data_IF_995928326055
#
_entry.id   IF_995928326055
#
_cell.length_a   1.000
_cell.length_b   1.000
_cell.length_c   1.000
_cell.angle_alpha   90.00
_cell.angle_beta   90.00
_cell.angle_gamma   90.00
#
_symmetry.space_group_name_H-M   'P 1'
#
loop_
_entity.id
_entity.type
_entity.pdbx_description
1 polymer ?
#
# COMPACT_ATOMS: atom_id res chain seq x y z
N UNK A 1 -13.37 23.76 35.69
CA UNK A 1 -12.53 23.73 34.81
C UNK A 1 -13.13 22.55 33.79
N UNK A 2 -13.59 23.23 32.78
CA UNK A 2 -13.68 22.27 31.93
C UNK A 2 -12.46 22.01 30.50
N UNK A 3 -11.86 21.04 30.85
CA UNK A 3 -10.85 20.74 30.06
C UNK A 3 -11.29 20.49 28.17
N UNK A 4 -10.91 21.57 27.81
CA UNK A 4 -10.87 21.74 26.26
C UNK A 4 -10.37 20.52 25.97
N UNK A 5 -10.76 19.36 25.65
CA UNK A 5 -10.61 18.61 24.79
C UNK A 5 -10.70 18.99 23.07
N UNK A 6 -9.25 20.27 22.97
CA UNK A 6 -9.07 19.93 21.62
C UNK A 6 -8.43 18.91 20.75
N UNK A 7 -9.50 18.05 20.18
CA UNK A 7 -8.84 16.78 19.41
C UNK A 7 -7.25 17.35 18.45
N UNK A 8 -6.43 17.01 18.89
CA UNK A 8 -4.94 16.90 17.97
C UNK A 8 -5.70 16.95 16.50
N UNK A 9 -5.21 17.76 15.75
CA UNK A 9 -5.61 17.41 14.22
C UNK A 9 -5.45 15.69 13.62
N UNK A 10 -6.41 15.36 13.89
CA UNK A 10 -5.91 13.69 13.30
C UNK A 10 -5.89 13.91 11.83
N UNK A 11 -4.65 13.15 11.46
CA UNK A 11 -3.80 13.24 10.58
C UNK A 11 -4.87 12.67 9.26
N UNK A 12 -4.97 13.24 8.30
CA UNK A 12 -5.92 13.27 7.22
C UNK A 12 -5.21 11.68 6.11
N UNK A 13 -5.52 10.93 6.07
CA UNK A 13 -5.14 9.63 4.96
C UNK A 13 -5.86 9.12 4.15
N UNK A 14 -5.86 9.19 2.73
CA UNK A 14 -6.32 9.01 2.07
C UNK A 14 -6.01 7.95 0.97
N UNK A 15 -6.74 7.43 0.55
CA UNK A 15 -6.52 5.85 -0.33
C UNK A 15 -7.05 6.26 -1.47
N UNK A 16 -6.03 6.18 -2.74
CA UNK A 16 -7.06 6.52 -3.73
C UNK A 16 -6.48 5.40 -4.95
N UNK A 17 -7.81 4.55 -5.37
CA UNK A 17 -7.18 3.36 -6.03
C UNK A 17 -7.54 4.21 -7.55
N UNK A 18 -6.83 3.90 -8.45
CA UNK A 18 -6.60 3.97 -9.90
C UNK A 18 -6.78 2.87 -10.82
N UNK A 19 -7.52 3.00 -11.42
CA UNK A 19 -8.04 2.01 -12.85
C UNK A 19 -9.09 0.79 -12.39
N UNK A 20 -9.37 -0.07 -12.96
CA UNK A 20 -9.81 -1.81 -12.13
C UNK A 20 -9.21 -2.45 -10.84
N UNK A 21 -7.94 -2.23 -11.48
CA UNK A 21 -7.25 -3.51 -10.47
C UNK A 21 -7.50 -1.97 -9.12
N UNK A 22 -6.90 -0.71 -8.80
CA UNK A 22 -7.25 0.01 -8.32
C UNK A 22 -8.06 0.36 -7.45
N UNK A 23 -9.36 0.58 -8.27
CA UNK A 23 -10.42 -0.10 -7.72
C UNK A 23 -10.93 -1.42 -6.83
N UNK A 24 -10.94 -2.43 -7.21
CA UNK A 24 -10.83 -3.34 -6.62
C UNK A 24 -10.10 -4.03 -5.17
N UNK A 25 -8.74 -3.09 -5.22
CA UNK A 25 -8.58 -3.49 -3.55
C UNK A 25 -9.25 -2.33 -2.88
N UNK A 26 -9.43 -0.93 -3.18
CA UNK A 26 -10.48 0.00 -2.40
C UNK A 26 -11.71 -0.92 -1.95
N UNK A 27 -12.36 -1.20 -2.83
CA UNK A 27 -13.70 -1.95 -2.47
C UNK A 27 -12.96 -3.46 -1.59
N UNK A 28 -12.39 -3.98 -1.37
CA UNK A 28 -11.38 -4.52 -0.32
C UNK A 28 -11.26 -4.10 0.95
N UNK A 29 -10.60 -3.49 0.51
CA UNK A 29 -10.20 -2.49 1.71
C UNK A 29 -11.63 -1.81 2.79
N UNK A 30 -12.66 -1.41 2.17
CA UNK A 30 -13.85 -1.30 2.48
C UNK A 30 -14.96 -2.46 3.10
N UNK A 31 -14.80 -3.49 2.59
CA UNK A 31 -15.45 -4.91 2.66
C UNK A 31 -14.85 -5.43 3.89
N UNK A 32 -13.45 -5.40 4.17
CA UNK A 32 -12.78 -5.13 5.12
C UNK A 32 -12.80 -4.21 6.52
N UNK A 33 -13.37 -3.27 6.30
CA UNK A 33 -13.75 -2.29 7.00
C UNK A 33 -12.57 -1.96 8.22
N UNK A 34 -11.47 -1.11 7.15
CA UNK A 34 -10.47 -0.83 7.23
C UNK A 34 -10.71 0.83 8.05
N UNK A 35 -10.21 1.27 9.07
CA UNK A 35 -10.90 2.63 9.47
C UNK A 35 -9.70 3.21 9.51
N UNK A 36 -9.96 4.80 9.35
CA UNK A 36 -8.85 5.77 9.68
C UNK A 36 -7.77 6.10 8.38
N UNK A 37 -8.95 5.70 7.47
CA UNK A 37 -9.03 6.60 6.43
C UNK A 37 -9.78 6.97 5.28
N UNK A 38 -9.90 8.05 4.45
CA UNK A 38 -10.95 7.94 3.32
C UNK A 38 -10.51 7.43 2.01
N UNK A 39 -11.35 6.89 1.46
CA UNK A 39 -11.34 6.24 -0.04
C UNK A 39 -12.00 6.72 -1.28
N UNK A 40 -10.94 7.06 -2.39
CA UNK A 40 -11.00 7.49 -3.27
C UNK A 40 -10.78 6.56 -4.70
N UNK A 41 -12.16 6.42 -5.61
CA UNK A 41 -11.84 5.53 -6.54
C UNK A 41 -11.59 6.22 -8.07
N UNK A 42 -10.94 6.13 -8.62
CA UNK A 42 -10.26 6.62 -9.89
C UNK A 42 -10.14 6.08 -11.24
N UNK A 43 -11.29 6.31 -12.09
CA UNK A 43 -11.27 5.19 -13.48
C UNK A 43 -11.89 6.48 -14.78
N UNK A 44 -11.23 5.78 -16.02
CA UNK A 44 -11.77 6.20 -17.31
C UNK A 44 -12.63 5.27 -17.70
N UNK A 45 -13.10 4.07 -17.04
CA UNK A 45 -14.34 3.34 -17.40
C UNK A 45 -15.31 3.55 -15.96
N UNK A 46 -16.56 4.01 -16.69
CA UNK A 46 -17.76 4.43 -15.79
C UNK A 46 -18.39 3.75 -15.16
N UNK A 47 -18.53 2.42 -16.14
CA UNK A 47 -19.34 1.30 -15.60
C UNK A 47 -18.54 0.73 -14.52
N UNK A 48 -16.73 0.36 -14.54
CA UNK A 48 -15.99 0.01 -13.64
C UNK A 48 -16.36 0.73 -12.20
N UNK A 49 -16.35 2.35 -12.24
CA UNK A 49 -16.58 3.07 -11.50
C UNK A 49 -18.16 2.93 -10.77
N UNK A 50 -18.58 2.79 -11.24
CA UNK A 50 -20.17 2.38 -10.65
C UNK A 50 -20.33 1.66 -9.04
N UNK A 51 -19.85 0.39 -10.02
CA UNK A 51 -19.32 -0.76 -8.94
C UNK A 51 -18.64 -0.36 -7.69
N UNK A 52 -17.91 0.51 -7.43
CA UNK A 52 -16.65 1.04 -6.76
C UNK A 52 -18.11 1.71 -5.06
N UNK A 53 -17.55 0.67 -4.12
CA UNK A 53 -18.10 1.27 -2.96
C UNK A 53 -17.28 2.22 -1.95
N UNK A 54 -16.47 2.90 -2.84
CA UNK A 54 -15.34 4.14 -2.47
C UNK A 54 -16.64 5.45 -2.15
N UNK A 55 -16.22 6.48 -1.03
CA UNK A 55 -17.47 7.37 -0.72
C UNK A 55 -17.08 8.23 -1.68
N UNK A 56 -15.99 8.82 -2.38
CA UNK A 56 -15.77 9.53 -3.33
C UNK A 56 -15.65 8.58 -4.90
N UNK A 57 -16.40 9.04 -5.54
CA UNK A 57 -15.83 8.33 -7.19
C UNK A 57 -15.66 9.90 -7.78
N UNK A 58 -14.54 8.81 -8.83
CA UNK A 58 -14.25 10.58 -9.60
C UNK A 58 -13.79 9.94 -11.31
N UNK A 59 -14.45 10.07 -12.09
CA UNK A 59 -14.58 9.90 -13.50
C UNK A 59 -13.83 10.37 -13.97
N UNK A 60 -11.98 10.52 -14.40
CA UNK A 60 -11.78 10.95 -15.14
C UNK A 60 -11.19 10.90 -16.70
N UNK A 61 -11.20 12.24 -17.97
CA UNK A 61 -11.44 11.76 -18.78
C UNK A 61 -12.62 11.79 -19.41
N UNK A 62 -13.71 12.19 -19.01
CA UNK A 62 -14.93 12.00 -19.19
C UNK A 62 -15.44 12.92 -21.10
N UNK A 63 -14.56 13.59 -21.45
CA UNK A 63 -14.61 14.15 -22.70
C UNK A 63 -13.95 12.86 -23.65
N UNK A 64 -12.31 13.11 -23.02
CA UNK A 64 -11.55 11.81 -24.55
C UNK A 64 -11.74 10.56 -24.12
N UNK A 65 -12.46 10.04 -23.24
CA UNK A 65 -12.87 8.35 -22.93
C UNK A 65 -14.31 7.82 -23.09
N UNK A 66 -15.67 9.19 -22.81
CA UNK A 66 -16.90 8.89 -23.15
C UNK A 66 -17.26 8.04 -21.78
N UNK A 67 -16.23 7.62 -21.26
CA UNK A 67 -16.47 6.31 -19.84
C UNK A 67 -16.26 4.67 -20.60
N UNK A 68 -15.47 4.97 -21.41
CA UNK A 68 -15.57 3.30 -22.36
C UNK A 68 -13.99 3.29 -22.03
N UNK A 69 -13.52 3.43 -20.72
CA UNK A 69 -12.16 3.32 -20.49
C UNK A 69 -10.92 3.87 -21.22
N UNK A 70 -9.49 3.50 -21.03
CA UNK A 70 -8.44 4.09 -21.58
C UNK A 70 -8.01 3.21 -22.60
N UNK A 71 -8.66 1.85 -23.07
CA UNK A 71 -8.14 1.07 -24.16
C UNK A 71 -6.77 0.55 -24.26
N UNK A 72 -6.45 -0.08 -23.29
CA UNK A 72 -4.87 -0.09 -22.75
C UNK A 72 -4.11 0.60 -22.99
N UNK A 73 -4.00 1.71 -23.31
CA UNK A 73 -3.50 2.96 -23.68
C UNK A 73 -2.49 3.74 -22.52
N UNK A 74 -1.38 4.01 -21.69
CA UNK A 74 -1.41 4.67 -20.64
C UNK A 74 -1.03 6.12 -20.85
N UNK A 75 -1.39 6.29 -22.33
CA UNK A 75 -1.03 7.74 -22.78
C UNK A 75 -2.36 8.39 -22.52
N UNK A 76 -3.34 7.67 -22.68
CA UNK A 76 -4.98 8.05 -22.90
C UNK A 76 -5.74 8.28 -21.19
N UNK A 77 -4.46 7.47 -20.14
CA UNK A 77 -4.73 7.30 -18.74
C UNK A 77 -4.23 8.86 -18.24
N UNK A 78 -3.18 9.22 -18.62
CA UNK A 78 -2.30 10.45 -17.98
C UNK A 78 -2.91 11.57 -18.85
N UNK A 79 -3.70 11.31 -20.07
CA UNK A 79 -4.31 12.79 -20.67
C UNK A 79 -5.62 13.06 -19.77
N UNK A 80 -6.54 11.72 -19.62
CA UNK A 80 -7.08 11.94 -18.90
C UNK A 80 -7.30 12.77 -17.06
N UNK A 81 -6.09 12.22 -16.82
CA UNK A 81 -5.84 12.82 -15.74
C UNK A 81 -5.64 14.52 -15.62
N UNK A 82 -5.28 15.20 -16.67
CA UNK A 82 -4.70 16.59 -17.42
C UNK A 82 -6.19 17.03 -17.55
N UNK A 83 -7.44 16.33 -18.04
CA UNK A 83 -8.71 17.03 -18.40
C UNK A 83 -9.34 17.02 -16.61
N UNK A 84 -9.06 16.15 -15.79
CA UNK A 84 -10.15 15.83 -14.51
C UNK A 84 -8.97 16.78 -13.42
N UNK A 85 -7.70 17.26 -13.72
CA UNK A 85 -6.65 17.79 -12.25
C UNK A 85 -7.06 18.68 -11.62
N UNK A 86 -8.53 19.97 -12.07
CA UNK A 86 -8.85 20.67 -11.08
C UNK A 86 -9.73 19.81 -9.78
N UNK A 87 -10.12 18.68 -10.34
CA UNK A 87 -11.37 17.71 -9.49
C UNK A 87 -10.37 16.98 -8.86
N UNK A 88 -9.32 16.25 -9.10
CA UNK A 88 -8.25 15.68 -8.19
C UNK A 88 -7.52 16.83 -7.69
N UNK A 89 -7.36 17.63 -7.89
CA UNK A 89 -6.44 18.89 -6.50
C UNK A 89 -7.67 19.06 -5.86
N UNK A 90 -8.69 18.92 -6.15
CA UNK A 90 -9.76 19.62 -4.84
C UNK A 90 -10.46 18.54 -4.26
N UNK A 91 -10.36 17.04 -4.44
CA UNK A 91 -10.29 15.93 -3.69
C UNK A 91 -8.88 15.39 -2.94
N UNK A 92 -7.84 16.25 -3.28
CA UNK A 92 -6.57 16.17 -2.82
C UNK A 92 -6.39 17.17 -1.29
N UNK A 93 -6.80 17.71 -1.54
CA UNK A 93 -6.95 19.05 -0.42
C UNK A 93 -6.69 18.26 0.99
N UNK A 94 -6.43 19.59 1.92
CA UNK A 94 -6.30 19.02 3.30
C UNK A 94 -6.14 17.42 3.65
N UNK A 95 -4.49 16.94 3.04
CA UNK A 95 -4.33 15.51 2.99
C UNK A 95 -3.30 15.24 3.32
N UNK A 96 -2.84 14.72 4.67
CA UNK A 96 -1.23 14.74 4.93
C UNK A 96 -0.73 13.63 4.18
N UNK A 97 -1.29 12.41 3.91
CA UNK A 97 -0.61 10.92 3.45
C UNK A 97 -1.53 10.85 2.50
N UNK A 98 -1.14 10.25 0.88
CA UNK A 98 -2.12 9.55 0.16
C UNK A 98 -1.21 8.60 0.35
N UNK A 99 -1.87 6.95 -0.26
CA UNK A 99 -1.62 5.88 -0.62
C UNK A 99 -2.53 5.74 -2.74
N UNK A 100 -1.39 5.62 -2.93
CA UNK A 100 -1.63 5.34 -4.48
C UNK A 100 -1.91 4.10 -4.31
N UNK A 101 -2.83 3.21 -5.01
CA UNK A 101 -3.11 1.78 -5.23
C UNK A 101 -3.59 1.24 -6.73
N UNK A 102 -2.63 0.74 -7.73
CA UNK A 102 -3.38 0.53 -8.80
C UNK A 102 -2.44 -0.86 -9.27
N UNK A 103 -3.22 -1.38 -10.65
CA UNK A 103 -2.20 -2.71 -11.10
C UNK A 103 -1.89 -1.71 -12.36
N UNK A 104 -0.55 -2.15 -12.98
CA UNK A 104 0.38 -1.77 -13.94
C UNK A 104 0.49 -2.47 -14.70
N UNK A 105 0.40 -1.85 -15.73
CA UNK A 105 0.46 -3.02 -17.58
C UNK A 105 -1.42 -2.34 -18.41
N UNK A 106 -2.19 -1.74 -17.51
CA UNK A 106 -3.30 -0.97 -18.01
C UNK A 106 -3.06 0.10 -18.76
N UNK A 107 -4.08 0.67 -19.26
CA UNK A 107 -4.09 1.87 -19.78
C UNK A 107 -4.33 3.13 -18.43
N UNK A 108 -5.49 2.50 -17.83
CA UNK A 108 -5.78 3.86 -16.67
C UNK A 108 -4.90 3.81 -15.78
N UNK A 109 -4.55 2.84 -14.90
CA UNK A 109 -3.91 2.84 -13.60
C UNK A 109 -2.00 3.12 -14.34
N UNK A 110 -1.64 2.52 -14.88
CA UNK A 110 -0.49 2.88 -15.71
C UNK A 110 -0.01 4.02 -16.03
N UNK A 111 -1.14 4.91 -16.37
CA UNK A 111 -1.08 6.56 -17.04
C UNK A 111 -1.43 7.30 -16.10
N UNK A 112 -2.47 7.16 -15.31
CA UNK A 112 -3.37 7.93 -14.66
C UNK A 112 -2.34 7.96 -13.21
N UNK A 113 -1.93 6.92 -12.62
CA UNK A 113 -1.48 6.84 -11.38
C UNK A 113 0.12 7.55 -11.01
N UNK A 114 1.21 7.46 -12.17
CA UNK A 114 1.84 8.85 -12.19
C UNK A 114 1.76 9.94 -12.02
N UNK A 115 0.36 10.51 -12.82
CA UNK A 115 0.38 11.75 -12.92
C UNK A 115 -0.59 12.53 -11.58
N UNK A 116 -1.42 11.68 -11.58
CA UNK A 116 -2.03 12.23 -10.10
C UNK A 116 -1.00 11.90 -8.86
N UNK A 117 0.06 11.22 -8.77
CA UNK A 117 1.23 11.39 -7.50
C UNK A 117 1.67 12.43 -8.26
N UNK A 118 1.44 12.90 -8.86
CA UNK A 118 2.52 14.33 -9.59
C UNK A 118 1.77 15.62 -8.50
N UNK A 119 0.26 15.33 -8.81
CA UNK A 119 -0.47 16.33 -8.47
C UNK A 119 -0.29 16.34 -6.74
N UNK A 120 -0.44 15.00 -6.06
CA UNK A 120 -0.35 15.28 -4.61
C UNK A 120 1.22 15.81 -4.51
N UNK A 121 2.15 15.56 -4.99
CA UNK A 121 3.71 15.86 -4.53
C UNK A 121 3.70 17.29 -4.68
N UNK A 122 2.76 17.85 -5.48
CA UNK A 122 2.73 19.71 -5.64
C UNK A 122 1.89 20.13 -4.70
N UNK A 123 0.95 19.40 -3.90
CA UNK A 123 0.38 19.71 -3.15
C UNK A 123 1.09 19.73 -1.59
N UNK A 124 2.52 19.06 -1.30
CA UNK A 124 3.21 18.60 -0.18
C UNK A 124 3.10 17.34 0.63
N UNK A 125 2.42 16.41 -0.14
CA UNK A 125 1.54 15.44 0.60
C UNK A 125 2.29 13.81 0.55
N UNK A 126 2.24 13.53 1.70
CA UNK A 126 3.52 12.62 1.56
C UNK A 126 2.89 10.90 0.80
N UNK A 127 2.96 11.01 -0.45
CA UNK A 127 3.01 9.82 -0.58
C UNK A 127 3.46 8.67 -0.96
N UNK A 128 2.65 7.94 -1.22
CA UNK A 128 3.26 6.27 -1.08
C UNK A 128 2.81 5.85 -2.37
N UNK A 129 3.25 4.91 -3.56
CA UNK A 129 2.69 4.50 -4.27
C UNK A 129 2.81 2.83 -3.80
N UNK A 130 1.32 1.95 -3.70
CA UNK A 130 1.14 0.48 -3.44
C UNK A 130 0.70 -0.13 -4.50
N UNK A 131 1.95 -0.60 -5.55
CA UNK A 131 1.70 -1.17 -6.95
C UNK A 131 1.60 -2.57 -7.49
N UNK A 132 0.72 -3.36 -8.37
CA UNK A 132 1.09 -4.76 -8.70
C UNK A 132 1.83 -4.81 -10.00
N UNK A 133 2.77 -5.28 -10.41
CA UNK A 133 3.39 -5.84 -11.79
C UNK A 133 2.48 -6.62 -11.93
N UNK A 134 2.00 -6.94 -13.77
CA UNK A 134 1.25 -8.07 -14.30
C UNK A 134 1.88 -9.29 -14.03
N UNK A 135 0.68 -10.38 -14.03
CA UNK A 135 1.73 -11.74 -14.55
C UNK A 135 2.48 -11.97 -15.70
N UNK A 136 3.40 -12.92 -15.78
CA UNK A 136 4.05 -13.20 -16.92
C UNK A 136 2.87 -13.85 -18.32
N UNK A 137 2.04 -14.38 -17.80
CA UNK A 137 0.64 -15.01 -19.11
C UNK A 137 0.23 -13.79 -19.06
N UNK A 138 -0.32 -12.42 -18.62
CA UNK A 138 -0.85 -11.45 -18.95
C UNK A 138 -0.23 -10.85 -20.58
N UNK A 139 0.77 -11.43 -20.98
CA UNK A 139 1.63 -10.94 -22.12
C UNK A 139 2.70 -9.68 -22.43
N UNK A 140 3.82 -9.74 -23.03
CA UNK A 140 4.75 -9.19 -22.61
C UNK A 140 4.35 -7.53 -23.26
N UNK A 141 3.69 -6.88 -23.69
CA UNK A 141 3.14 -5.73 -24.34
C UNK A 141 2.54 -5.07 -22.84
N UNK A 142 1.82 -5.84 -21.82
CA UNK A 142 1.75 -5.49 -20.55
C UNK A 142 2.74 -5.26 -19.36
N UNK A 143 3.59 -6.13 -20.01
CA UNK A 143 5.04 -5.93 -18.80
C UNK A 143 5.63 -4.90 -19.29
N UNK A 144 6.20 -4.76 -20.44
CA UNK A 144 6.54 -3.47 -20.80
C UNK A 144 5.82 -2.17 -20.45
N UNK A 145 4.43 -1.89 -20.42
CA UNK A 145 3.94 -0.57 -20.28
C UNK A 145 4.09 -0.83 -18.79
N UNK A 146 3.65 -1.70 -17.38
CA UNK A 146 3.81 -1.52 -16.63
C UNK A 146 5.32 -1.29 -15.76
N UNK A 147 6.34 -1.47 -16.54
CA UNK A 147 8.21 -1.27 -16.04
C UNK A 147 7.97 0.11 -16.47
N UNK A 148 7.72 0.80 -17.45
CA UNK A 148 7.59 2.49 -18.09
C UNK A 148 6.77 2.83 -17.13
N UNK A 149 5.50 2.61 -16.40
CA UNK A 149 4.48 3.11 -15.32
C UNK A 149 5.30 3.16 -14.04
N UNK A 150 5.20 2.05 -13.72
CA UNK A 150 6.56 1.95 -12.49
C UNK A 150 7.60 2.82 -12.51
N UNK A 151 8.73 3.11 -13.77
CA UNK A 151 9.86 3.95 -13.56
C UNK A 151 9.10 5.34 -13.65
N UNK A 152 7.71 5.87 -13.69
CA UNK A 152 7.06 6.84 -14.02
C UNK A 152 6.95 7.17 -12.60
N UNK A 153 6.35 6.18 -11.86
CA UNK A 153 5.40 6.61 -10.69
C UNK A 153 6.61 6.37 -9.84
N UNK A 154 7.86 5.96 -9.45
CA UNK A 154 8.94 5.84 -8.82
C UNK A 154 9.40 7.23 -8.83
N UNK A 155 9.05 8.43 -10.04
CA UNK A 155 9.65 9.81 -9.88
C UNK A 155 8.87 10.84 -9.20
N UNK A 156 7.53 10.16 -9.03
CA UNK A 156 6.64 10.95 -8.74
C UNK A 156 5.83 10.58 -7.03
N UNK A 157 6.02 9.65 -6.57
CA UNK A 157 5.85 9.31 -5.21
C UNK A 157 7.41 9.52 -4.41
N UNK A 158 7.00 9.62 -3.00
CA UNK A 158 7.93 9.30 -1.93
C UNK A 158 8.90 8.52 -1.91
N UNK A 159 8.01 6.89 -1.69
CA UNK A 159 8.00 5.80 -1.46
C UNK A 159 7.25 5.11 -2.65
N UNK A 160 7.48 3.89 -3.55
CA UNK A 160 6.79 3.11 -4.46
C UNK A 160 7.27 1.49 -3.67
N UNK A 161 6.12 0.69 -3.60
CA UNK A 161 6.24 -0.69 -3.16
C UNK A 161 5.69 -1.40 -4.70
N UNK A 162 6.11 -2.16 -5.06
CA UNK A 162 5.93 -3.07 -6.28
C UNK A 162 5.50 -4.34 -6.08
N UNK A 163 4.78 -4.80 -5.92
CA UNK A 163 4.33 -6.25 -5.82
C UNK A 163 4.43 -7.24 -7.21
N UNK A 164 5.26 -8.14 -7.45
CA UNK A 164 5.26 -8.74 -8.55
C UNK A 164 3.66 -9.79 -8.71
N UNK A 165 2.86 -9.64 -9.43
CA UNK A 165 1.83 -11.09 -9.28
C UNK A 165 2.57 -12.38 -9.43
N UNK A 166 3.77 -12.59 -9.93
CA UNK A 166 4.24 -13.85 -10.36
C UNK A 166 5.00 -14.45 -8.62
N UNK A 167 5.20 -13.32 -7.82
CA UNK A 167 5.43 -13.95 -6.33
C UNK A 167 4.28 -14.44 -5.64
N UNK A 168 3.20 -13.90 -6.13
CA UNK A 168 1.83 -14.63 -5.33
C UNK A 168 2.28 -16.17 -5.55
N UNK A 169 1.74 -16.73 -7.01
CA UNK A 169 2.44 -17.96 -7.07
C UNK A 169 2.91 -18.67 -6.46
N UNK A 170 4.07 -18.04 -5.67
CA UNK A 170 4.98 -19.03 -4.83
C UNK A 170 4.49 -19.28 -3.16
N UNK A 171 3.14 -18.37 -2.75
CA UNK A 171 2.86 -18.16 -1.80
C UNK A 171 0.74 -18.96 -1.99
N UNK A 172 0.11 -19.23 -3.39
CA UNK A 172 -1.17 -19.80 -3.34
C UNK A 172 -0.61 -21.09 -3.72
N UNK A 173 -1.95 -21.71 -3.28
CA UNK A 173 -2.11 -23.09 -3.86
C UNK A 173 -2.06 -23.33 -4.91
N UNK A 174 -1.64 -24.46 -5.98
CA UNK A 174 -1.65 -24.77 -7.27
C UNK A 174 -2.93 -25.13 -7.91
N UNK A 175 -3.92 -25.37 -7.15
CA UNK A 175 -5.31 -25.93 -7.48
C UNK A 175 -6.00 -23.94 -7.17
N UNK A 176 -5.63 -23.32 -6.53
CA UNK A 176 -6.22 -22.02 -6.34
C UNK A 176 -7.15 -21.19 -7.94
N UNK A 177 -7.84 -20.85 -8.11
CA UNK A 177 -9.00 -20.51 -9.04
C UNK A 177 -8.66 -19.18 -9.53
N UNK A 178 -8.42 -18.87 -10.71
CA UNK A 178 -7.73 -17.71 -11.12
C UNK A 178 -8.48 -16.27 -10.78
N UNK A 179 -9.67 -16.41 -10.02
CA UNK A 179 -10.55 -15.11 -9.82
C UNK A 179 -9.82 -14.89 -7.90
N UNK A 180 -9.59 -16.12 -7.46
CA UNK A 180 -9.04 -16.02 -6.33
C UNK A 180 -7.62 -15.64 -6.11
N UNK A 181 -6.76 -15.82 -7.40
CA UNK A 181 -5.26 -15.98 -7.53
C UNK A 181 -5.38 -14.30 -7.39
N UNK A 182 -6.03 -13.44 -8.28
CA UNK A 182 -6.48 -11.99 -8.27
C UNK A 182 -6.67 -11.20 -7.34
N UNK A 183 -7.48 -11.96 -6.31
CA UNK A 183 -8.22 -11.45 -5.15
C UNK A 183 -6.71 -11.82 -4.29
N UNK A 184 -6.17 -12.71 -4.23
CA UNK A 184 -4.51 -12.47 -3.33
C UNK A 184 -4.29 -11.26 -3.71
N UNK A 185 -3.85 -11.18 -4.81
CA UNK A 185 -3.14 -9.83 -5.68
C UNK A 185 -3.67 -8.67 -4.49
N UNK A 186 -5.05 -8.29 -5.00
CA UNK A 186 -5.74 -7.28 -4.07
C UNK A 186 -5.46 -7.34 -2.50
N UNK A 187 -5.18 -8.31 -1.84
CA UNK A 187 -5.04 -8.75 -0.31
C UNK A 187 -3.62 -8.03 0.07
N UNK A 188 -2.99 -8.76 -0.89
CA UNK A 188 -1.28 -8.33 -0.39
C UNK A 188 -1.05 -6.53 -0.39
N UNK A 189 -1.92 -6.17 -1.44
CA UNK A 189 -2.10 -4.85 -1.50
C UNK A 189 -2.99 -3.94 -0.29
N UNK A 190 -3.39 -4.83 -0.37
CA UNK A 190 -4.54 -4.22 0.74
C UNK A 190 -3.54 -3.95 2.41
N UNK A 191 -3.38 -5.14 2.47
CA UNK A 191 -2.26 -5.51 4.06
C UNK A 191 -1.30 -4.73 3.69
N UNK A 192 -0.43 -4.47 2.34
CA UNK A 192 0.41 -3.42 2.06
C UNK A 192 0.06 -1.97 2.77
N UNK A 193 -1.05 -1.40 2.50
CA UNK A 193 -1.87 -0.03 2.84
C UNK A 193 -1.64 -0.38 4.57
N UNK A 194 -2.78 -0.54 4.71
CA UNK A 194 -3.08 -1.64 6.01
C UNK A 194 -2.00 -1.40 7.04
N UNK A 195 -1.15 -2.04 6.64
CA UNK A 195 0.20 -2.57 7.76
C UNK A 195 1.20 -1.02 8.02
N UNK A 196 0.77 -0.33 7.06
CA UNK A 196 1.11 1.41 7.24
C UNK A 196 0.81 1.88 8.22
N UNK A 197 -1.11 2.22 7.58
CA UNK A 197 -2.09 3.22 7.84
C UNK A 197 -2.10 2.93 9.36
N UNK A 198 -2.36 1.98 9.59
CA UNK A 198 -2.96 1.48 11.08
C UNK A 198 -1.59 1.85 12.13
N UNK A 199 -0.71 1.65 11.77
CA UNK A 199 0.55 2.43 12.60
C UNK A 199 -0.04 3.92 13.35
N UNK A 200 -0.65 4.20 11.98
CA UNK A 200 -0.84 5.94 12.74
C UNK A 200 -2.11 5.99 12.99
N UNK A 201 -3.11 5.33 12.68
CA UNK A 201 -4.42 5.54 12.94
C UNK A 201 -4.97 4.65 13.86
N UNK A 202 -4.70 3.61 14.65
CA UNK A 202 -5.27 2.45 15.30
C UNK A 202 -4.58 2.90 16.14
N UNK A 203 -5.00 3.08 17.51
CA UNK A 203 -4.46 2.92 19.02
C UNK A 203 -3.59 1.84 19.16
N UNK A 204 -2.49 1.72 19.50
CA UNK A 204 -1.88 0.32 19.71
C UNK A 204 -1.47 0.76 20.98
N UNK A 205 -0.72 -0.39 21.72
CA UNK A 205 0.55 -0.37 23.29
C UNK A 205 1.33 0.29 22.70
N UNK A 206 2.46 0.46 21.89
CA UNK A 206 3.29 1.42 21.16
C UNK A 206 2.81 2.06 19.86
N UNK A 207 2.76 3.25 19.91
CA UNK A 207 2.01 4.20 18.83
C UNK A 207 3.67 5.04 18.26
N UNK A 208 3.23 4.60 17.22
CA UNK A 208 3.92 5.75 16.09
C UNK A 208 3.59 6.80 15.55
N UNK A 209 4.17 7.79 15.90
CA UNK A 209 3.77 9.24 15.53
C UNK A 209 4.01 9.44 13.45
N UNK A 210 3.35 9.81 12.72
CA UNK A 210 3.08 10.33 11.38
C UNK A 210 4.42 11.08 11.17
N UNK A 211 5.06 12.41 12.19
CA UNK A 211 6.61 12.54 12.08
C UNK A 211 7.43 11.11 11.67
N UNK A 212 7.53 10.06 12.31
CA UNK A 212 8.63 9.27 12.59
C UNK A 212 8.28 8.44 10.97
N UNK A 213 6.96 8.21 10.32
CA UNK A 213 6.79 7.25 9.42
C UNK A 213 7.03 7.77 8.14
N UNK A 214 6.40 9.64 8.69
CA UNK A 214 6.83 10.43 7.10
C UNK A 214 9.09 10.96 7.30
N UNK A 215 9.81 10.65 7.93
CA UNK A 215 11.09 10.33 8.19
C UNK A 215 11.71 8.93 7.24
N UNK A 216 10.99 7.93 7.46
CA UNK A 216 11.18 6.89 6.71
C UNK A 216 10.74 6.57 5.50
N UNK A 217 9.50 7.74 5.35
CA UNK A 217 8.92 6.83 3.59
C UNK A 217 9.11 8.05 2.85
N UNK A 218 9.69 9.37 3.41
CA UNK A 218 10.09 10.62 2.47
C UNK A 218 11.29 10.29 1.79
N UNK A 219 11.11 10.64 0.30
CA UNK A 219 12.02 10.40 -0.59
C UNK A 219 13.16 9.22 -0.54
N UNK A 220 11.99 7.87 -0.32
CA UNK A 220 13.37 6.37 -0.09
C UNK A 220 13.01 5.90 -1.58
N UNK A 221 12.27 6.32 -2.61
CA UNK A 221 12.13 5.58 -4.07
C UNK A 221 11.87 4.27 -3.70
N UNK A 222 12.18 3.50 -3.75
CA UNK A 222 11.57 1.84 -3.05
C UNK A 222 11.82 1.54 -2.18
N UNK A 223 10.64 0.41 -1.95
CA UNK A 223 10.51 -0.02 -0.55
C UNK A 223 10.16 -1.28 -0.68
N UNK A 224 10.27 -2.47 -0.07
CA UNK A 224 9.60 -3.84 0.29
C UNK A 224 8.89 -3.77 1.19
N UNK A 225 7.67 -4.88 0.86
CA UNK A 225 6.89 -5.21 1.70
C UNK A 225 7.03 -7.08 2.23
N UNK A 226 7.16 -7.16 3.58
CA UNK A 226 6.90 -8.51 3.85
C UNK A 226 6.40 -8.88 4.91
N UNK A 227 5.57 -9.86 5.19
CA UNK A 227 4.43 -10.57 5.73
C UNK A 227 4.72 -11.70 6.23
N UNK A 228 4.38 -11.70 7.46
CA UNK A 228 4.67 -13.30 8.14
C UNK A 228 3.42 -13.68 9.42
N UNK A 229 3.13 -14.01 8.83
CA UNK A 229 1.74 -15.02 10.23
C UNK A 229 2.02 -16.46 10.80
N UNK A 230 1.73 -16.41 12.10
CA UNK A 230 2.03 -17.55 13.07
C UNK A 230 1.21 -17.70 14.22
N UNK A 231 1.32 -19.30 14.70
CA UNK A 231 0.17 -19.65 15.57
C UNK A 231 1.37 -20.39 16.74
N UNK A 232 1.33 -20.47 17.72
CA UNK A 232 1.43 -21.50 18.86
C UNK A 232 2.44 -21.14 19.54
N UNK A 233 3.46 -22.20 19.91
CA UNK A 233 4.70 -21.63 20.41
C UNK A 233 5.72 -20.90 19.28
N UNK A 234 6.68 -20.28 20.12
CA UNK A 234 7.53 -19.10 19.31
C UNK A 234 6.69 -18.15 18.40
N UNK A 235 5.47 -18.01 18.05
CA UNK A 235 4.57 -17.27 17.02
C UNK A 235 5.31 -15.84 16.45
N UNK A 236 6.06 -15.64 16.87
CA UNK A 236 6.52 -13.89 16.86
C UNK A 236 7.47 -13.83 16.24
N UNK A 237 8.44 -14.89 16.81
CA UNK A 237 9.38 -15.07 16.05
C UNK A 237 9.68 -15.85 14.57
N UNK A 238 8.44 -17.20 14.57
CA UNK A 238 7.95 -17.62 13.93
C UNK A 238 7.32 -16.86 12.21
N UNK A 239 6.69 -15.48 13.14
CA UNK A 239 6.19 -14.80 12.17
C UNK A 239 7.12 -13.67 11.83
N UNK A 240 7.70 -13.45 12.74
CA UNK A 240 9.22 -12.43 12.25
C UNK A 240 10.09 -12.75 10.72
N UNK A 241 10.34 -14.01 11.42
CA UNK A 241 11.14 -15.03 10.27
C UNK A 241 10.37 -15.12 8.91
N UNK A 242 9.04 -15.20 8.88
CA UNK A 242 8.17 -15.53 7.48
C UNK A 242 8.41 -14.20 6.82
N UNK A 243 7.81 -12.99 7.73
CA UNK A 243 8.08 -11.64 6.79
C UNK A 243 9.27 -11.43 6.30
N UNK A 244 10.44 -11.69 7.18
CA UNK A 244 11.70 -10.93 6.40
C UNK A 244 12.21 -12.43 5.10
N UNK A 245 11.43 -13.28 5.52
CA UNK A 245 11.61 -14.55 4.02
C UNK A 245 10.41 -14.71 3.31
N UNK A 246 9.59 -13.47 3.02
CA UNK A 246 8.39 -13.14 2.12
C UNK A 246 8.74 -13.65 0.62
N UNK A 247 8.46 -14.47 0.05
CA UNK A 247 8.16 -13.77 -1.64
C UNK A 247 8.40 -12.90 -2.20
N UNK A 248 7.70 -11.48 -1.71
CA UNK A 248 6.80 -10.43 -1.49
C UNK A 248 8.36 -9.69 -1.87
N UNK A 249 9.14 -9.71 -0.77
CA UNK A 249 11.01 -9.16 -0.59
C UNK A 249 11.14 -9.95 -1.74
N UNK A 250 11.45 -9.20 -3.05
CA UNK A 250 12.24 -9.37 -3.75
C UNK A 250 13.93 -9.58 -3.83
N UNK A 251 14.05 -8.80 -2.82
CA UNK A 251 15.98 -9.02 -2.23
C UNK A 251 15.60 -8.57 -0.75
N UNK A 252 17.02 -9.39 -0.06
CA UNK A 252 16.99 -9.48 1.08
C UNK A 252 16.14 -7.91 1.74
N UNK A 253 16.27 -7.58 3.10
CA UNK A 253 16.03 -6.51 3.94
C UNK A 253 17.46 -5.65 4.17
N UNK A 254 18.64 -6.33 3.72
CA UNK A 254 19.95 -5.96 3.54
C UNK A 254 19.90 -4.49 2.74
N UNK A 255 20.51 -3.37 3.32
CA UNK A 255 21.24 -2.14 2.86
C UNK A 255 19.40 -1.84 2.66
N UNK A 256 18.80 -1.45 3.03
CA UNK A 256 17.28 -0.98 3.77
C UNK A 256 18.09 0.09 4.87
N UNK A 257 17.62 1.50 4.24
CA UNK A 257 18.12 2.68 5.19
C UNK A 257 17.16 3.01 6.65
N UNK A 258 16.02 2.63 6.25
CA UNK A 258 14.66 2.42 7.23
C UNK A 258 13.61 1.63 7.34
N UNK A 259 13.35 1.11 8.38
CA UNK A 259 12.39 0.11 8.13
C UNK A 259 11.09 -0.02 9.51
N UNK A 260 10.15 -0.03 8.92
CA UNK A 260 8.38 0.09 9.89
C UNK A 260 8.26 -1.23 9.84
N UNK A 261 8.21 -1.36 11.28
CA UNK A 261 7.75 -3.02 11.61
C UNK A 261 6.14 -2.69 12.43
N UNK A 262 5.06 -3.58 11.95
CA UNK A 262 4.01 -3.41 12.76
C UNK A 262 3.75 -4.90 13.01
N UNK A 263 3.70 -5.07 14.33
CA UNK A 263 3.41 -6.31 15.16
C UNK A 263 2.25 -6.04 15.49
N UNK A 264 0.96 -7.40 14.78
CA UNK A 264 -0.03 -7.17 15.25
C UNK A 264 -0.46 -8.78 15.84
N UNK A 265 -0.91 -8.93 17.01
CA UNK A 265 -1.46 -10.06 17.71
C UNK A 265 -2.73 -10.23 18.83
N UNK A 266 -2.99 -11.18 19.32
CA UNK A 266 -4.38 -11.23 20.12
C UNK A 266 -4.01 -10.62 21.80
N UNK A 267 -5.12 -10.41 22.61
CA UNK A 267 -5.02 -9.54 23.99
C UNK A 267 -3.68 -10.33 24.86
N UNK A 268 -3.32 -11.68 24.67
CA UNK A 268 -2.03 -12.19 24.92
C UNK A 268 -1.17 -12.03 24.87
N UNK A 269 -0.64 -10.99 23.58
CA UNK A 269 0.46 -10.85 23.34
C UNK A 269 1.88 -10.08 24.38
N UNK A 270 2.66 -10.85 24.50
CA UNK A 270 3.55 -10.54 25.96
C UNK A 270 4.45 -9.35 25.10
N UNK A 271 5.23 -8.53 26.00
CA UNK A 271 6.15 -8.00 25.87
C UNK A 271 7.45 -8.78 25.15
N UNK A 272 7.96 -9.88 25.70
CA UNK A 272 8.89 -10.98 25.46
C UNK A 272 8.97 -11.36 23.89
N UNK A 273 7.72 -11.78 23.32
CA UNK A 273 7.55 -11.96 21.53
C UNK A 273 7.53 -10.29 21.00
N UNK A 274 7.20 -9.67 21.37
CA UNK A 274 7.60 -8.21 20.79
C UNK A 274 9.09 -8.22 20.61
N UNK A 275 9.59 -7.90 21.64
CA UNK A 275 11.48 -8.25 21.53
C UNK A 275 11.83 -8.77 20.96
N UNK A 276 11.70 -10.38 21.50
CA UNK A 276 12.14 -11.12 20.16
C UNK A 276 12.13 -11.12 18.67
N UNK A 277 10.53 -10.63 18.21
CA UNK A 277 10.35 -10.01 17.04
C UNK A 277 11.57 -9.01 16.02
N UNK A 278 11.42 -8.31 17.00
CA UNK A 278 12.05 -6.75 16.69
C UNK A 278 13.61 -7.50 16.67
N UNK A 279 14.06 -7.96 17.11
CA UNK A 279 15.28 -8.80 17.74
C UNK A 279 15.79 -9.45 16.23
N UNK A 280 14.90 -10.37 15.80
CA UNK A 280 15.29 -10.77 14.54
C UNK A 280 15.23 -9.80 13.18
N UNK A 281 14.33 -8.89 13.61
CA UNK A 281 14.46 -7.78 12.22
C UNK A 281 15.53 -7.27 12.01
N UNK A 282 16.22 -6.47 13.14
CA UNK A 282 17.34 -6.12 13.67
C UNK A 282 18.50 -6.61 13.40
N UNK A 283 18.62 -7.87 13.61
CA UNK A 283 19.93 -8.49 13.08
C UNK A 283 20.16 -9.21 11.53
N UNK A 284 18.66 -9.54 11.21
CA UNK A 284 18.42 -9.57 9.51
C UNK A 284 19.00 -8.63 8.72
N UNK A 285 19.25 -7.40 9.15
CA UNK A 285 19.50 -5.87 8.13
C UNK A 285 20.95 -5.87 8.92
N UNK A 286 21.87 -5.03 8.24
CA UNK A 286 23.26 -4.56 8.38
C UNK A 286 23.04 -2.83 9.22
N UNK A 287 24.05 -3.15 10.59
CA UNK A 287 24.42 -1.91 11.25
C UNK A 287 23.71 -0.34 10.78
N UNK A 288 23.33 0.20 11.50
CA UNK A 288 22.50 1.47 11.80
C UNK A 288 21.21 1.42 10.70
N UNK A 289 20.27 0.22 11.12
CA UNK A 289 18.83 0.09 10.53
C UNK A 289 18.32 1.32 11.62
N UNK A 290 17.77 2.49 10.90
CA UNK A 290 16.65 3.59 11.14
C UNK A 290 15.30 2.07 11.27
N UNK A 291 14.95 1.86 12.73
CA UNK A 291 13.79 0.84 13.02
C UNK A 291 12.54 1.74 13.69
N UNK A 292 11.38 1.90 12.99
CA UNK A 292 10.58 2.24 13.94
C UNK A 292 9.50 1.30 14.03
N UNK A 293 8.94 0.80 15.28
CA UNK A 293 8.19 -0.01 15.58
C UNK A 293 7.01 0.10 16.66
N UNK A 294 5.45 -0.55 15.66
CA UNK A 294 4.67 -0.22 16.41
C UNK A 294 3.42 -2.03 16.75
N UNK A 295 3.22 -1.93 17.78
CA UNK A 295 2.32 -2.90 18.17
C UNK A 295 0.69 -2.58 18.66
N UNK A 296 -0.29 -3.32 17.73
CA UNK A 296 -1.48 -3.31 17.77
C UNK A 296 -2.37 -4.65 18.48
N UNK A 297 -2.97 -4.66 19.04
CA UNK A 297 -4.03 -5.79 19.59
C UNK A 297 -5.40 -6.08 18.33
N UNK A 298 -5.23 -7.20 17.80
CA UNK A 298 -6.66 -7.52 17.16
C UNK A 298 -6.87 -8.54 17.76
N UNK A 299 -8.32 -8.63 18.53
CA UNK A 299 -9.07 -9.84 19.33
C UNK A 299 -9.48 -10.86 18.13
N UNK A 300 -9.56 -10.66 17.31
CA UNK A 300 -9.33 -11.62 15.83
C UNK A 300 -8.47 -12.78 15.58
N UNK A 301 -7.44 -11.94 16.22
CA UNK A 301 -6.49 -12.50 15.58
C UNK A 301 -6.00 -14.10 16.75
N UNK A 302 -7.26 -14.03 18.04
CA UNK A 302 -6.85 -14.93 18.95
C UNK A 302 -5.00 -15.64 19.56
N UNK A 303 -4.79 -16.35 19.31
CA UNK A 303 -2.99 -16.66 19.42
C UNK A 303 -2.48 -16.79 18.09
N UNK A 304 -2.94 -16.23 16.80
CA UNK A 304 -2.13 -15.41 16.19
C UNK A 304 -1.24 -14.49 15.83
N UNK A 305 0.04 -14.42 15.31
CA UNK A 305 0.91 -13.25 15.99
C UNK A 305 1.04 -12.87 14.08
N UNK A 306 0.86 -12.07 13.38
CA UNK A 306 1.26 -11.02 12.75
C UNK A 306 2.32 -10.40 12.58
N UNK A 307 3.39 -10.12 11.62
CA UNK A 307 4.16 -9.16 11.47
C UNK A 307 4.38 -8.47 9.58
N UNK A 308 4.38 -7.40 9.80
CA UNK A 308 4.28 -6.92 9.03
C UNK A 308 5.28 -5.48 8.75
N UNK A 309 6.80 -5.68 8.22
CA UNK A 309 7.79 -5.17 7.54
C UNK A 309 7.67 -4.31 6.58
N UNK A 310 8.07 -2.95 6.42
CA UNK A 310 8.52 -2.40 5.35
C UNK A 310 9.70 -1.91 5.40
N UNK A 311 10.60 -1.80 4.54
CA UNK A 311 11.46 -1.30 4.55
C UNK A 311 12.03 -0.54 3.55
N UNK A 312 12.79 0.22 3.50
CA UNK A 312 12.72 1.43 2.31
C UNK A 312 14.34 2.26 2.27
N UNK A 313 14.32 2.68 1.60
CA UNK A 313 15.52 3.47 0.84
C UNK A 313 16.87 2.73 0.47
N UNK A 314 16.43 1.81 -0.21
CA UNK A 314 17.53 0.93 -0.94
C UNK A 314 18.67 1.86 -1.60
N UNK A 315 19.59 1.61 -1.54
CA UNK A 315 20.89 2.44 -2.47
C UNK A 315 20.71 1.07 -3.52
N UNK A 316 20.17 1.91 -4.85
CA UNK A 316 20.22 1.38 -5.84
C UNK A 316 21.94 1.84 -6.81
#
# INVERSE_FOLDING_TARGET
>A
MEFDTSTAPLVTIKVIGVGGGGNNVINRMIEHKVQGVEFIAVNTDAQSLNLSKAELTIQIGTILTRGLGAGANPEVGKEAVKESKKQLQKALQDTDMLFITAGMGGGTGTGAAPAIAQIARELGILTIGVVTSPFTFEGRKRATQATDGIASLKKAVDTLIVIPNDRLLEIIDKNTPLLESFREADNVLHQGIQGISDLITVPGLINVDFADVKTIMSNKGSALIGIGKAAGKDRAVKAAKKAIASPLLNTSINGAQGVLMKLTGGPNLSLHEVQEAANIIASASNHDLNMIFGSVINENLKDDVMVTIVAAGFNC
#
